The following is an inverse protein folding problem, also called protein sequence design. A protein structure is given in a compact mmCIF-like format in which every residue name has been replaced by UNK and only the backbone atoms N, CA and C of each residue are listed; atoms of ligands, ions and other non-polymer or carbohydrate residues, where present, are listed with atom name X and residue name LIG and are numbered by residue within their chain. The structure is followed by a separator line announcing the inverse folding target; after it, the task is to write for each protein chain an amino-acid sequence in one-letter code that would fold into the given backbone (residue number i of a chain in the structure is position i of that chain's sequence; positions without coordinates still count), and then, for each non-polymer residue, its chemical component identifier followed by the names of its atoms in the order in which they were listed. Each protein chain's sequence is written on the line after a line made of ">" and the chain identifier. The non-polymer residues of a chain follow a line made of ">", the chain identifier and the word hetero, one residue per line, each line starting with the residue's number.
data_IF_048535720770
#
_entry.id   IF_048535720770
#
_cell.length_a   1.000
_cell.length_b   1.000
_cell.length_c   1.000
_cell.angle_alpha   90.00
_cell.angle_beta   90.00
_cell.angle_gamma   90.00
#
_symmetry.space_group_name_H-M   'P 1'
#
loop_
_entity.id
_entity.type
_entity.pdbx_description
1 polymer ?
#
# COMPACT_ATOMS: atom_id res chain seq x y z
N UNK A 1 21.35 27.65 5.62
CA UNK A 1 19.85 27.38 5.49
C UNK A 1 20.20 25.85 4.87
N UNK A 2 19.74 24.88 5.49
CA UNK A 2 19.73 23.24 4.27
C UNK A 2 18.93 22.99 3.60
N UNK A 3 19.35 23.22 2.39
CA UNK A 3 18.57 22.94 0.92
C UNK A 3 18.53 20.99 1.41
N UNK A 4 17.36 20.92 0.86
CA UNK A 4 16.75 19.46 1.72
C UNK A 4 16.72 18.58 -0.17
N UNK A 5 17.47 17.55 -0.02
CA UNK A 5 17.56 17.31 -1.60
C UNK A 5 16.56 16.01 -1.45
N UNK A 6 16.06 15.09 -0.37
CA UNK A 6 15.48 14.18 -0.22
C UNK A 6 14.23 14.43 0.95
N UNK A 7 13.17 14.23 0.79
CA UNK A 7 12.05 14.22 1.20
C UNK A 7 11.18 12.99 1.69
N UNK A 8 11.05 12.47 2.96
CA UNK A 8 10.33 11.67 3.56
C UNK A 8 9.19 11.72 4.20
N UNK A 9 7.99 11.50 3.58
CA UNK A 9 6.63 11.91 4.21
C UNK A 9 6.23 10.33 5.04
N UNK A 10 5.82 9.77 6.60
CA UNK A 10 5.75 9.25 6.85
C UNK A 10 4.83 9.22 8.34
N UNK A 11 5.37 8.35 9.06
CA UNK A 11 4.82 8.33 10.62
C UNK A 11 5.94 7.79 11.44
N UNK A 12 6.12 8.88 12.61
CA UNK A 12 6.98 7.73 13.66
C UNK A 12 6.93 5.89 13.84
N UNK A 13 5.64 5.62 13.63
CA UNK A 13 5.87 4.15 14.03
C UNK A 13 5.71 3.96 12.93
N UNK A 14 6.27 3.74 11.88
CA UNK A 14 6.59 3.51 10.36
C UNK A 14 7.99 3.00 10.32
N UNK A 15 8.24 1.55 10.63
CA UNK A 15 9.38 0.38 11.12
C UNK A 15 9.87 0.59 9.52
N UNK A 16 8.95 0.21 8.12
CA UNK A 16 9.74 0.18 6.89
C UNK A 16 10.76 1.36 6.63
N UNK A 17 10.01 2.59 7.20
CA UNK A 17 10.56 3.75 6.80
C UNK A 17 11.73 3.76 7.53
N UNK A 18 11.85 3.55 9.09
CA UNK A 18 13.36 3.77 9.48
C UNK A 18 14.19 2.97 8.93
N UNK A 19 14.22 1.51 8.33
CA UNK A 19 14.49 0.85 7.55
C UNK A 19 15.92 1.72 6.74
N UNK A 20 15.19 2.43 5.54
CA UNK A 20 15.31 3.31 4.57
C UNK A 20 16.12 4.65 5.36
N UNK A 21 15.55 4.96 6.53
CA UNK A 21 16.47 6.29 6.94
C UNK A 21 18.10 5.81 7.56
N UNK A 22 18.04 4.18 8.31
CA UNK A 22 19.00 3.68 8.75
C UNK A 22 20.06 3.66 7.14
N UNK A 23 19.50 3.48 6.24
CA UNK A 23 20.33 2.82 4.74
C UNK A 23 21.01 3.91 4.17
N UNK A 24 20.37 4.88 4.08
CA UNK A 24 20.60 6.59 3.41
C UNK A 24 21.43 7.18 4.77
N UNK A 25 21.00 7.01 6.30
CA UNK A 25 22.50 7.23 7.23
C UNK A 25 23.91 6.34 6.48
N UNK A 26 23.93 4.86 6.63
CA UNK A 26 24.41 4.34 6.29
C UNK A 26 25.57 4.51 4.72
N UNK A 27 24.78 5.39 3.70
CA UNK A 27 25.63 5.80 2.56
C UNK A 27 25.88 7.34 2.83
N UNK A 28 25.69 7.94 4.08
CA UNK A 28 25.88 9.65 4.26
C UNK A 28 25.26 10.85 3.38
N UNK A 29 23.92 9.43 2.67
CA UNK A 29 22.93 10.78 2.14
C UNK A 29 22.25 11.35 2.95
N UNK A 30 21.72 12.71 2.59
CA UNK A 30 21.20 13.35 3.80
C UNK A 30 19.75 13.88 2.89
N UNK A 31 18.72 12.99 4.16
CA UNK A 31 16.92 13.15 3.92
C UNK A 31 16.54 14.42 4.95
N UNK A 32 15.40 14.72 4.85
CA UNK A 32 14.26 15.30 5.85
C UNK A 32 13.13 14.16 6.15
N UNK A 33 12.76 13.87 7.05
CA UNK A 33 11.80 13.44 7.61
C UNK A 33 11.10 13.87 8.32
N UNK A 34 9.87 14.21 8.06
CA UNK A 34 8.18 14.56 8.34
C UNK A 34 7.27 13.45 8.67
N UNK A 35 6.58 13.34 9.66
CA UNK A 35 5.83 12.66 10.43
C UNK A 35 4.68 13.34 11.03
N UNK A 36 3.21 12.66 10.21
CA UNK A 36 1.81 13.55 10.58
C UNK A 36 1.84 13.14 11.75
N UNK A 37 2.63 12.46 12.78
CA UNK A 37 2.50 12.10 14.30
C UNK A 37 2.87 13.84 14.76
N UNK A 38 3.93 14.25 14.36
CA UNK A 38 4.31 15.51 14.69
C UNK A 38 4.47 16.84 13.95
N UNK A 39 3.08 16.96 13.13
CA UNK A 39 2.94 17.97 12.35
C UNK A 39 2.41 19.26 13.17
N UNK A 40 1.90 19.10 14.00
CA UNK A 40 1.53 20.21 15.27
C UNK A 40 3.09 20.98 15.81
N UNK A 41 3.69 20.28 15.87
CA UNK A 41 5.29 20.80 16.27
C UNK A 41 6.05 21.62 15.12
N UNK A 42 5.38 21.56 13.90
CA UNK A 42 6.45 22.08 12.44
C UNK A 42 5.26 23.46 12.25
N UNK A 43 6.56 24.77 11.71
CA UNK A 43 6.35 25.72 11.44
C UNK A 43 6.51 25.59 9.89
N UNK A 44 5.49 25.88 8.81
CA UNK A 44 5.60 25.43 7.26
C UNK A 44 4.86 26.09 7.05
N UNK A 45 6.01 26.76 5.99
CA UNK A 45 4.89 27.89 4.70
C UNK A 45 5.51 27.66 3.45
N UNK A 46 4.68 27.58 2.59
CA UNK A 46 4.73 27.44 1.06
C UNK A 46 4.51 28.73 0.38
N UNK A 47 5.49 29.25 -0.39
CA UNK A 47 5.69 30.32 -1.02
C UNK A 47 5.64 29.98 -2.65
N UNK A 48 4.28 30.07 -2.99
CA UNK A 48 3.63 29.91 -3.86
C UNK A 48 4.09 30.24 -5.33
N UNK A 49 5.16 31.53 -5.55
CA UNK A 49 5.69 32.48 -6.59
C UNK A 49 6.97 32.43 -6.78
N UNK A 50 7.91 31.44 -5.50
CA UNK A 50 9.02 30.82 -5.27
C UNK A 50 8.76 29.42 -5.69
N UNK A 51 7.95 29.01 -5.28
CA UNK A 51 7.69 27.32 -5.81
C UNK A 51 9.02 26.94 -4.37
N UNK A 52 8.44 27.61 -3.27
CA UNK A 52 9.56 27.12 -2.06
C UNK A 52 8.32 27.11 -0.87
N UNK A 53 9.09 25.63 -0.12
CA UNK A 53 8.46 25.58 1.15
C UNK A 53 9.46 25.72 2.10
N UNK A 54 9.28 26.69 3.22
CA UNK A 54 9.77 26.59 4.57
C UNK A 54 9.54 25.92 5.54
N UNK A 55 10.15 25.52 6.21
CA UNK A 55 10.16 24.47 7.60
C UNK A 55 11.06 24.45 8.46
N UNK A 56 10.30 24.97 9.72
CA UNK A 56 11.31 24.97 10.94
C UNK A 56 10.80 23.78 11.41
N UNK A 57 11.76 23.04 12.26
CA UNK A 57 11.64 21.78 12.86
C UNK A 57 12.78 21.53 13.74
N UNK A 58 12.47 21.90 15.13
CA UNK A 58 13.41 21.74 16.56
C UNK A 58 14.08 23.31 16.72
N UNK A 59 13.89 23.97 15.68
CA UNK A 59 14.78 25.51 15.82
C UNK A 59 15.55 25.57 14.54
N UNK A 60 15.63 24.45 13.97
CA UNK A 60 16.40 24.03 12.63
C UNK A 60 15.53 24.82 11.43
N UNK A 61 16.10 25.13 10.67
CA UNK A 61 15.39 25.91 9.46
C UNK A 61 15.74 25.05 8.35
N UNK A 62 14.55 24.28 7.34
CA UNK A 62 14.67 23.22 6.29
C UNK A 62 14.04 24.74 5.02
N UNK A 63 15.09 24.72 4.17
CA UNK A 63 14.22 24.88 3.01
C UNK A 63 14.09 23.45 1.51
N UNK A 64 13.15 23.64 0.99
CA UNK A 64 12.82 22.87 -0.04
C UNK A 64 11.71 23.04 -1.19
N UNK A 65 12.74 23.27 -2.48
CA UNK A 65 12.16 23.83 -3.52
C UNK A 65 12.00 22.55 -4.84
N UNK A 66 11.27 23.05 -5.95
CA UNK A 66 11.43 22.19 -7.00
C UNK A 66 13.00 22.58 -7.74
N UNK A 67 13.98 23.29 -7.43
CA UNK A 67 15.11 22.90 -8.08
C UNK A 67 15.83 22.02 -7.15
N UNK A 68 15.92 22.21 -5.73
CA UNK A 68 16.79 21.74 -5.14
C UNK A 68 16.06 19.75 -4.65
N UNK A 69 14.85 19.68 -4.50
CA UNK A 69 14.23 18.37 -4.04
C UNK A 69 14.76 17.29 -5.38
N UNK A 70 14.87 16.16 -5.13
CA UNK A 70 14.93 15.38 -6.08
C UNK A 70 14.28 14.16 -5.92
N UNK A 71 14.13 13.78 -4.49
CA UNK A 71 13.45 12.50 -4.64
C UNK A 71 12.07 12.97 -3.18
N UNK A 72 11.47 11.83 -3.28
CA UNK A 72 10.05 11.95 -2.09
C UNK A 72 9.90 10.50 -2.21
N UNK A 73 9.94 9.59 -0.85
CA UNK A 73 9.11 8.96 -0.30
C UNK A 73 7.98 9.30 0.71
N UNK A 74 6.95 8.91 -0.09
CA UNK A 74 5.80 8.96 0.33
C UNK A 74 5.06 7.83 0.94
N UNK A 75 4.80 7.84 1.83
CA UNK A 75 3.92 6.87 2.52
C UNK A 75 1.90 7.22 2.36
N UNK A 76 1.79 7.84 2.19
CA UNK A 76 0.38 7.72 2.13
C UNK A 76 -0.49 8.41 3.65
N UNK A 77 0.30 9.03 4.28
CA UNK A 77 0.07 9.19 6.16
C UNK A 77 -1.94 9.59 6.27
N UNK A 78 -2.19 8.84 6.79
CA UNK A 78 -3.48 8.87 7.41
C UNK A 78 -3.75 9.68 7.87
N UNK A 79 -4.74 10.70 8.01
CA UNK A 79 -5.18 11.43 9.37
C UNK A 79 -6.45 11.16 9.22
N UNK A 80 -7.02 10.56 10.95
CA UNK A 80 -8.18 9.83 10.86
C UNK A 80 -9.23 11.57 10.90
N UNK A 81 -9.94 11.67 10.20
CA UNK A 81 -10.93 12.80 10.32
C UNK A 81 -12.21 12.79 11.08
N UNK A 82 -12.55 11.49 11.34
CA UNK A 82 -14.01 11.22 11.74
C UNK A 82 -13.82 9.96 13.02
N UNK A 83 -13.68 10.61 14.26
CA UNK A 83 -13.60 9.80 15.71
C UNK A 83 -15.18 10.58 16.29
N UNK A 84 -15.88 9.98 17.04
CA UNK A 84 -16.64 10.42 17.98
C UNK A 84 -15.81 11.20 19.31
N UNK A 85 -14.56 11.01 19.11
CA UNK A 85 -13.96 11.42 20.67
C UNK A 85 -13.41 12.65 19.90
N UNK A 86 -12.95 13.32 18.95
CA UNK A 86 -12.59 14.45 18.38
C UNK A 86 -13.30 15.57 18.09
N UNK A 87 -12.96 16.98 18.79
CA UNK A 87 -13.44 17.87 18.71
C UNK A 87 -13.75 18.45 17.43
N UNK A 88 -15.01 19.65 16.84
CA UNK A 88 -14.95 20.16 15.57
C UNK A 88 -13.43 20.65 14.85
N UNK A 89 -12.90 21.85 15.84
CA UNK A 89 -11.56 21.81 15.45
C UNK A 89 -10.63 20.89 15.32
N UNK A 90 -10.39 20.06 16.17
CA UNK A 90 -9.26 18.67 15.63
C UNK A 90 -10.00 17.86 14.47
N UNK A 91 -10.92 17.57 14.10
CA UNK A 91 -11.73 17.34 13.06
C UNK A 91 -10.67 18.03 11.71
N UNK A 92 -11.11 19.40 11.82
CA UNK A 92 -10.49 20.82 10.72
C UNK A 92 -9.12 20.28 10.52
N UNK A 93 -8.36 20.53 11.88
CA UNK A 93 -6.97 20.23 11.76
C UNK A 93 -5.98 19.32 10.60
N UNK A 94 -6.78 18.04 11.14
CA UNK A 94 -6.82 16.90 10.39
C UNK A 94 -7.01 16.69 8.94
N UNK A 95 -8.21 17.60 8.49
CA UNK A 95 -8.33 17.52 7.42
C UNK A 95 -7.53 18.55 6.48
N UNK A 96 -7.05 19.56 7.41
CA UNK A 96 -6.01 20.27 6.34
C UNK A 96 -4.85 20.04 6.89
N UNK A 97 -4.43 19.36 7.20
CA UNK A 97 -3.01 18.94 7.30
C UNK A 97 -3.00 17.54 6.41
N UNK A 98 -4.04 16.77 5.65
CA UNK A 98 -4.16 15.87 5.25
C UNK A 98 -4.30 16.17 3.42
N UNK A 99 -4.99 17.64 3.48
CA UNK A 99 -4.60 17.92 2.45
C UNK A 99 -3.50 18.83 1.76
N UNK A 100 -2.87 19.60 3.17
CA UNK A 100 -1.87 20.08 2.91
C UNK A 100 -0.75 19.45 2.14
N UNK A 101 -0.71 18.20 3.38
CA UNK A 101 0.33 16.63 2.79
C UNK A 101 0.14 16.24 1.33
N UNK A 102 -1.44 16.58 0.74
CA UNK A 102 -1.86 15.38 -0.92
C UNK A 102 -1.27 17.03 -1.66
N UNK A 103 -1.27 18.23 -1.59
CA UNK A 103 -0.46 19.65 -2.47
C UNK A 103 0.58 19.82 -2.19
N UNK A 104 1.30 18.76 -1.36
CA UNK A 104 3.01 18.52 -1.58
C UNK A 104 3.06 17.93 -3.67
N UNK A 105 2.27 17.70 -4.62
CA UNK A 105 2.43 16.89 -5.54
C UNK A 105 3.06 18.22 -6.52
N UNK A 106 2.95 19.59 -6.37
CA UNK A 106 3.10 21.13 -6.41
C UNK A 106 4.83 20.88 -6.61
N UNK A 107 5.79 19.88 -5.80
CA UNK A 107 6.94 19.65 -6.01
C UNK A 107 6.87 18.36 -7.40
N UNK A 108 6.59 18.83 -8.15
CA UNK A 108 6.72 17.76 -9.66
C UNK A 108 8.03 17.32 -10.36
N UNK A 109 8.92 18.22 -10.06
CA UNK A 109 10.35 18.08 -10.69
C UNK A 109 10.93 16.79 -9.78
N UNK A 110 10.35 16.08 -8.63
CA UNK A 110 10.98 15.13 -7.76
C UNK A 110 10.75 13.77 -8.28
N UNK A 111 11.40 12.72 -7.80
CA UNK A 111 11.02 11.39 -8.19
C UNK A 111 10.49 11.29 -6.99
N UNK A 112 9.11 10.71 -7.29
CA UNK A 112 8.47 10.26 -6.01
C UNK A 112 8.22 8.64 -6.06
N UNK A 113 8.23 8.28 -4.97
CA UNK A 113 7.91 6.70 -4.30
C UNK A 113 6.47 6.91 -3.32
N UNK A 114 5.37 6.39 -3.34
CA UNK A 114 5.12 6.78 -4.80
C UNK A 114 3.95 8.43 -5.40
N UNK A 115 4.01 8.52 -6.10
CA UNK A 115 2.92 9.84 -6.60
C UNK A 115 2.01 9.86 -6.10
N UNK A 116 1.48 10.70 -5.12
CA UNK A 116 0.37 10.25 -4.70
C UNK A 116 -0.86 10.33 -5.51
N UNK A 117 -1.10 10.91 -6.73
CA UNK A 117 -2.48 10.17 -7.18
C UNK A 117 -1.88 9.43 -7.50
N UNK A 118 -1.26 8.53 -8.18
CA UNK A 118 -1.04 7.46 -8.77
C UNK A 118 -0.95 6.36 -7.66
N UNK A 119 -1.31 6.65 -6.09
CA UNK A 119 -0.95 5.72 -4.85
C UNK A 119 -2.77 5.81 -5.19
N UNK A 120 -3.14 6.88 -4.87
CA UNK A 120 -4.84 6.73 -4.93
C UNK A 120 -5.79 6.26 -5.66
N UNK A 121 -4.70 6.26 -6.83
CA UNK A 121 -5.27 5.37 -8.07
C UNK A 121 -5.37 4.17 -7.73
N UNK A 122 -4.30 3.64 -7.83
CA UNK A 122 -3.83 2.17 -7.32
C UNK A 122 -4.85 1.51 -6.44
N UNK A 123 -5.56 2.23 -5.20
CA UNK A 123 -6.11 1.71 -4.53
C UNK A 123 -7.56 1.25 -4.68
N UNK A 124 -8.10 1.21 -5.73
CA UNK A 124 -9.36 1.23 -6.92
C UNK A 124 -9.24 -0.45 -7.15
N UNK A 125 -10.20 -1.14 -6.76
CA UNK A 125 -9.69 -2.83 -6.76
C UNK A 125 -10.44 -3.34 -7.97
N UNK A 126 -11.53 -2.87 -8.31
CA UNK A 126 -12.14 -2.70 -9.51
C UNK A 126 -10.95 -2.60 -10.63
N UNK A 127 -10.29 -0.98 -10.44
CA UNK A 127 -9.73 -0.90 -11.36
C UNK A 127 -8.25 -1.53 -11.74
N UNK A 128 -8.46 -2.13 -10.36
CA UNK A 128 -6.74 -3.07 -10.13
C UNK A 128 -6.74 -4.29 -11.05
N UNK A 129 -8.37 -4.75 -10.95
CA UNK A 129 -8.23 -6.57 -11.61
C UNK A 129 -8.40 -6.14 -12.97
N UNK A 130 -9.05 -4.81 -13.35
CA UNK A 130 -9.02 -4.34 -15.11
C UNK A 130 -7.85 -4.52 -15.26
N UNK A 131 -6.51 -3.89 -14.82
CA UNK A 131 -5.31 -3.91 -15.32
C UNK A 131 -4.90 -4.66 -15.25
N UNK A 132 -5.29 -5.65 -14.21
CA UNK A 132 -4.17 -7.28 -14.12
C UNK A 132 -5.01 -8.10 -15.78
N UNK A 133 -5.93 -8.07 -15.78
CA UNK A 133 -6.69 -8.68 -16.93
C UNK A 133 -6.04 -7.95 -17.91
N UNK A 134 -5.58 -6.52 -18.63
CA UNK A 134 -5.35 -5.87 -19.28
C UNK A 134 -3.45 -6.47 -19.56
N UNK A 135 -2.88 -6.55 -18.29
CA UNK A 135 -1.21 -7.06 -18.63
C UNK A 135 -1.20 -8.38 -18.80
N UNK A 136 -2.61 -9.55 -18.95
CA UNK A 136 -2.59 -10.36 -19.36
C UNK A 136 -2.19 -11.31 -18.30
N UNK A 137 -2.98 -11.09 -17.11
CA UNK A 137 -3.03 -12.04 -15.78
C UNK A 137 -3.99 -12.29 -15.74
N UNK A 138 -4.42 -13.50 -15.01
CA UNK A 138 -5.60 -14.23 -14.74
C UNK A 138 -5.96 -13.63 -13.00
N UNK A 139 -7.30 -13.53 -13.03
CA UNK A 139 -8.15 -12.74 -11.89
C UNK A 139 -9.18 -14.10 -11.63
N UNK A 140 -9.26 -14.56 -10.14
CA UNK A 140 -10.37 -14.79 -9.88
C UNK A 140 -12.12 -14.72 -10.77
N UNK A 141 -12.77 -15.29 -10.81
CA UNK A 141 -14.09 -14.98 -11.21
C UNK A 141 -14.32 -14.12 -9.84
N UNK A 142 -14.70 -12.30 -10.53
CA UNK A 142 -15.24 -11.89 -9.47
C UNK A 142 -16.08 -11.08 -10.22
N UNK A 143 -17.46 -10.84 -8.64
CA UNK A 143 -18.63 -9.78 -9.06
C UNK A 143 -18.20 -9.03 -8.12
N UNK A 144 -18.66 -7.95 -8.07
CA UNK A 144 -19.36 -6.56 -7.67
C UNK A 144 -20.15 -5.70 -7.69
N UNK A 145 -21.21 -5.87 -6.33
CA UNK A 145 -22.35 -5.19 -6.63
C UNK A 145 -23.20 -5.44 -5.11
N UNK A 146 -24.29 -5.21 -4.97
CA UNK A 146 -25.21 -5.25 -3.88
C UNK A 146 -26.35 -6.23 -3.95
N UNK A 147 -25.95 -7.38 -4.90
CA UNK A 147 -27.25 -8.19 -4.82
C UNK A 147 -25.96 -9.25 -5.59
N UNK A 148 -26.54 -10.63 -4.57
CA UNK A 148 -25.93 -12.10 -4.98
C UNK A 148 -26.44 -12.35 -6.86
N UNK A 149 -25.47 -12.84 -7.65
CA UNK A 149 -25.56 -12.83 -8.94
C UNK A 149 -26.35 -14.32 -8.97
N UNK A 150 -27.25 -14.82 -9.88
CA UNK A 150 -27.82 -15.63 -10.00
C UNK A 150 -27.03 -17.14 -10.78
N UNK A 151 -25.86 -17.07 -10.81
CA UNK A 151 -25.05 -17.94 -10.90
C UNK A 151 -24.09 -18.32 -10.24
N UNK A 152 -24.31 -17.49 -9.10
CA UNK A 152 -23.60 -17.97 -7.38
C UNK A 152 -24.03 -19.73 -7.22
N UNK A 153 -23.91 -20.80 -6.97
CA UNK A 153 -24.30 -22.01 -6.55
C UNK A 153 -24.34 -21.89 -4.91
N UNK A 154 -25.18 -22.16 -4.39
CA UNK A 154 -25.58 -21.99 -2.97
C UNK A 154 -24.43 -23.58 -2.32
N UNK A 155 -24.21 -24.06 -2.71
CA UNK A 155 -23.24 -25.49 -2.34
C UNK A 155 -21.90 -24.89 -2.54
N UNK A 156 -21.32 -23.90 -2.80
CA UNK A 156 -19.77 -23.47 -3.59
C UNK A 156 -19.63 -21.99 -2.32
N UNK A 157 -18.21 -22.14 -2.12
CA UNK A 157 -17.52 -21.17 -1.37
C UNK A 157 -17.28 -20.06 -2.45
N UNK A 158 -17.23 -18.76 -1.56
CA UNK A 158 -16.95 -17.64 -2.42
C UNK A 158 -16.16 -16.53 -1.49
N UNK A 159 -15.30 -16.15 -1.60
CA UNK A 159 -14.46 -14.77 -0.81
C UNK A 159 -15.08 -13.14 -1.42
N UNK A 160 -15.83 -13.03 0.03
CA UNK A 160 -16.24 -11.73 0.09
C UNK A 160 -15.27 -10.55 0.44
N UNK A 161 -15.16 -9.33 0.01
CA UNK A 161 -14.11 -8.29 0.36
C UNK A 161 -14.60 -7.04 -0.02
N UNK A 162 -14.55 -6.24 1.02
CA UNK A 162 -14.99 -4.78 1.10
C UNK A 162 -14.23 -4.24 -0.16
N UNK A 163 -14.45 -3.24 -1.23
CA UNK A 163 -14.29 -2.60 -2.17
C UNK A 163 -13.41 -1.35 -1.65
N UNK A 164 -13.27 -0.92 -0.15
CA UNK A 164 -12.22 -0.39 0.23
C UNK A 164 -11.90 -0.85 1.76
N UNK A 165 -10.56 -0.68 2.31
CA UNK A 165 -10.33 -1.21 3.67
C UNK A 165 -10.63 -0.64 4.19
N UNK A 166 -11.82 -0.25 4.80
CA UNK A 166 -12.00 0.85 5.76
C UNK A 166 -11.68 0.52 7.36
N UNK A 167 -11.52 1.36 8.22
CA UNK A 167 -10.56 1.43 9.60
C UNK A 167 -12.36 1.81 9.97
N UNK A 168 -12.53 0.74 10.75
CA UNK A 168 -13.77 0.87 11.91
C UNK A 168 -13.84 1.48 13.17
N UNK A 169 -14.37 1.66 13.95
CA UNK A 169 -13.82 2.15 15.43
C UNK A 169 -14.92 1.11 16.14
N UNK A 170 -14.94 0.06 16.96
CA UNK A 170 -16.40 -0.53 17.53
C UNK A 170 -15.72 -0.09 19.27
N UNK A 171 -16.35 0.37 19.80
CA UNK A 171 -15.67 1.15 21.36
C UNK A 171 -14.53 1.48 22.01
N UNK A 172 -13.66 2.15 20.81
CA UNK A 172 -12.64 2.70 20.99
C UNK A 172 -11.75 1.59 20.30
N UNK A 173 -11.71 0.53 20.00
CA UNK A 173 -10.92 -0.30 19.04
C UNK A 173 -11.25 -0.58 17.54
N UNK A 174 -9.74 -0.03 17.35
CA UNK A 174 -9.65 -0.43 15.61
C UNK A 174 -10.35 -1.47 15.11
N UNK A 175 -10.74 -1.83 13.84
CA UNK A 175 -11.13 -2.79 13.48
C UNK A 175 -11.21 -2.74 11.49
N UNK A 176 -10.56 -3.54 11.17
CA UNK A 176 -10.25 -3.95 9.90
C UNK A 176 -10.98 -5.41 9.20
N UNK A 177 -11.73 -4.80 8.24
CA UNK A 177 -11.83 -5.34 7.25
C UNK A 177 -11.32 -6.78 6.32
N UNK A 178 -11.65 -8.33 6.89
CA UNK A 178 -10.56 -8.93 6.25
C UNK A 178 -11.67 -10.03 5.53
N UNK A 179 -11.16 -10.55 4.36
CA UNK A 179 -11.76 -11.34 3.43
C UNK A 179 -12.46 -12.46 4.08
N UNK A 180 -13.10 -12.66 3.58
CA UNK A 180 -14.52 -13.93 4.67
C UNK A 180 -14.99 -14.81 3.43
N UNK A 181 -14.79 -16.36 3.83
CA UNK A 181 -15.36 -16.93 3.14
C UNK A 181 -16.55 -17.39 3.51
N UNK A 182 -17.71 -17.60 2.27
CA UNK A 182 -19.06 -17.75 2.50
C UNK A 182 -19.35 -18.87 1.63
N UNK A 183 -20.53 -19.31 1.51
CA UNK A 183 -20.98 -19.77 1.17
C UNK A 183 -21.85 -19.19 -0.14
N UNK A 184 -22.39 -19.78 -1.19
CA UNK A 184 -23.38 -18.90 -1.96
C UNK A 184 -24.61 -19.03 -1.50
N UNK A 185 -25.48 -19.78 -0.37
CA UNK A 185 -26.70 -19.70 0.36
C UNK A 185 -26.05 -18.80 1.57
N UNK A 186 -25.27 -18.57 2.15
CA UNK A 186 -25.06 -17.93 3.14
C UNK A 186 -25.12 -16.21 2.67
N UNK A 187 -24.40 -16.35 1.71
CA UNK A 187 -24.47 -14.85 0.70
C UNK A 187 -25.93 -14.99 0.31
N UNK A 188 -26.73 -15.61 -0.06
CA UNK A 188 -28.33 -15.10 -0.32
C UNK A 188 -29.07 -14.49 0.85
N UNK A 189 -28.69 -15.71 2.14
CA UNK A 189 -29.45 -14.85 3.36
C UNK A 189 -28.73 -14.02 4.27
N UNK A 190 -27.70 -13.39 3.59
CA UNK A 190 -26.84 -11.81 3.96
C UNK A 190 -27.65 -10.78 3.71
N UNK A 191 -26.95 -9.99 4.35
CA UNK A 191 -28.03 -8.35 4.25
C UNK A 191 -27.01 -8.02 2.84
N UNK A 192 -26.37 -8.42 1.50
CA UNK A 192 -25.29 -7.64 1.39
C UNK A 192 -26.57 -6.75 0.33
N UNK A 193 -27.64 -6.04 0.33
CA UNK A 193 -28.45 -5.50 -0.33
C UNK A 193 -28.51 -3.96 0.10
N UNK A 194 -27.56 -3.81 1.24
CA UNK A 194 -27.29 -2.76 1.32
C UNK A 194 -26.09 -2.01 1.41
N UNK A 195 -25.03 -2.68 0.96
CA UNK A 195 -23.76 -2.25 0.14
C UNK A 195 -23.39 -2.89 -0.45
N UNK A 196 -22.32 -2.34 -1.44
CA UNK A 196 -21.82 -3.28 -2.96
C UNK A 196 -20.29 -4.00 -1.90
N UNK A 197 -20.04 -5.08 -2.25
CA UNK A 197 -19.20 -5.92 -1.99
C UNK A 197 -18.41 -6.21 -3.21
N UNK A 198 -17.33 -6.82 -3.15
CA UNK A 198 -16.49 -7.94 -3.94
C UNK A 198 -16.84 -9.58 -3.71
N UNK A 199 -17.52 -9.78 -4.48
CA UNK A 199 -17.79 -11.77 -4.69
C UNK A 199 -16.95 -12.35 -5.00
N UNK A 200 -15.49 -13.32 -5.28
CA UNK A 200 -14.57 -13.59 -5.49
C UNK A 200 -14.55 -15.32 -5.72
N UNK A 201 -14.53 -15.64 -6.81
CA UNK A 201 -14.08 -17.52 -6.68
C UNK A 201 -13.46 -17.69 -5.61
N UNK A 202 -13.38 -18.72 -4.53
CA UNK A 202 -12.45 -19.31 -3.57
C UNK A 202 -11.74 -20.14 -4.15
N UNK A 203 -10.42 -19.79 -4.86
CA UNK A 203 -9.28 -20.61 -4.43
C UNK A 203 -8.70 -21.72 -3.64
N UNK A 204 -9.04 -22.63 -4.22
CA UNK A 204 -8.00 -23.90 -3.03
C UNK A 204 -7.86 -24.98 -4.00
N UNK A 205 -6.96 -26.00 -3.32
CA UNK A 205 -5.61 -25.34 -2.34
C UNK A 205 -5.02 -23.99 -3.25
N UNK A 206 -4.41 -23.45 -2.73
CA UNK A 206 -3.39 -22.29 -3.11
C UNK A 206 -2.09 -22.31 -1.83
N UNK A 207 -1.40 -21.47 -2.36
CA UNK A 207 -0.41 -20.91 -1.79
C UNK A 207 -0.28 -19.39 -2.29
N UNK A 208 -0.21 -18.27 -1.30
CA UNK A 208 -0.35 -16.94 -1.25
C UNK A 208 1.01 -16.90 -1.99
N UNK A 209 1.13 -15.86 -2.23
CA UNK A 209 2.51 -14.93 -2.76
C UNK A 209 2.82 -13.64 -2.48
N UNK A 210 3.32 -13.06 -2.03
CA UNK A 210 3.95 -11.45 -2.03
C UNK A 210 5.10 -11.20 -2.85
N UNK A 211 4.48 -10.00 -3.58
CA UNK A 211 5.89 -10.33 -4.31
C UNK A 211 5.80 -8.40 -4.63
N UNK A 212 6.88 -7.63 -3.69
CA UNK A 212 7.12 -6.70 -3.26
C UNK A 212 8.00 -6.14 -4.51
N UNK A 213 7.66 -5.32 -5.54
CA UNK A 213 7.94 -4.27 -6.39
C UNK A 213 8.55 -3.16 -6.30
N UNK A 214 9.89 -2.62 -6.65
CA UNK A 214 10.38 -1.31 -6.06
C UNK A 214 11.31 -1.35 -7.73
N UNK A 215 11.14 -0.35 -8.69
CA UNK A 215 11.70 0.29 -9.80
C UNK A 215 11.27 -1.18 -10.68
N UNK A 216 12.37 -1.53 -11.26
CA UNK A 216 12.23 -2.64 -12.18
C UNK A 216 12.68 -3.83 -11.34
N UNK A 217 13.03 -3.98 -9.72
CA UNK A 217 13.32 -5.29 -8.82
C UNK A 217 11.83 -5.57 -8.52
N UNK A 218 12.34 -7.15 -8.65
CA UNK A 218 10.78 -8.03 -7.93
C UNK A 218 11.20 -8.93 -6.62
N UNK A 219 10.97 -8.47 -5.81
CA UNK A 219 11.24 -9.52 -4.73
C UNK A 219 9.80 -10.06 -4.21
N UNK A 220 10.22 -11.81 -4.77
CA UNK A 220 8.97 -12.94 -4.72
C UNK A 220 8.98 -13.76 -3.72
N UNK A 221 7.92 -13.49 -2.37
CA UNK A 221 8.02 -14.71 -1.77
C UNK A 221 6.70 -15.48 -1.69
N UNK A 222 6.66 -17.06 -1.66
CA UNK A 222 5.72 -17.54 -1.32
C UNK A 222 5.54 -17.73 0.22
N UNK A 223 4.26 -17.97 0.54
CA UNK A 223 3.52 -17.74 2.17
C UNK A 223 3.21 -19.06 2.36
N UNK A 224 3.81 -19.91 3.33
CA UNK A 224 3.23 -20.96 4.15
C UNK A 224 2.75 -20.63 5.31
N UNK A 225 1.85 -21.67 6.11
CA UNK A 225 1.77 -21.72 7.68
C UNK A 225 1.94 -23.64 7.74
N UNK A 226 3.13 -23.51 8.21
CA UNK A 226 3.16 -24.78 8.67
C UNK A 226 3.45 -25.91 7.91
N UNK A 227 4.27 -25.10 7.06
CA UNK A 227 4.77 -25.66 5.77
C UNK A 227 3.67 -26.24 4.81
N UNK A 228 2.45 -25.96 5.03
CA UNK A 228 1.32 -25.56 4.48
C UNK A 228 1.30 -24.84 3.37
N UNK A 229 -0.17 -24.92 2.46
CA UNK A 229 -1.07 -23.65 2.03
C UNK A 229 -1.69 -23.43 2.69
N UNK A 230 -2.08 -22.08 2.27
CA UNK A 230 -2.89 -21.17 3.28
C UNK A 230 -4.71 -21.11 3.04
N UNK A 231 -5.46 -22.02 3.75
CA UNK A 231 -7.05 -21.56 3.44
C UNK A 231 -7.11 -20.03 3.89
N UNK A 232 -7.93 -19.22 3.26
CA UNK A 232 -8.63 -18.11 3.34
C UNK A 232 -7.36 -16.71 3.38
N UNK A 233 -7.85 -16.28 4.40
CA UNK A 233 -6.52 -15.05 4.38
C UNK A 233 -5.51 -15.39 5.13
N UNK A 234 -4.50 -15.44 4.53
CA UNK A 234 -2.83 -15.62 5.37
C UNK A 234 -2.51 -14.56 6.67
N UNK A 235 -3.22 -12.99 6.50
CA UNK A 235 -3.19 -12.20 7.29
C UNK A 235 -3.64 -12.53 8.64
N UNK A 236 -4.94 -12.83 8.49
CA UNK A 236 -5.19 -13.72 9.72
C UNK A 236 -4.39 -15.21 10.59
N UNK A 237 -3.62 -15.71 10.28
CA UNK A 237 -2.29 -16.79 10.96
C UNK A 237 -1.76 -15.96 11.93
N UNK A 238 -1.42 -16.70 12.69
CA UNK A 238 -0.53 -16.34 13.80
C UNK A 238 0.47 -16.52 13.06
N UNK A 239 1.50 -14.96 13.31
CA UNK A 239 3.04 -14.72 12.57
C UNK A 239 4.23 -15.90 12.79
N UNK A 240 3.98 -16.54 13.88
CA UNK A 240 5.05 -17.31 14.46
C UNK A 240 5.15 -18.88 13.26
N UNK A 241 3.90 -18.94 13.05
CA UNK A 241 3.59 -20.19 11.71
C UNK A 241 4.16 -19.75 10.63
N UNK A 242 4.20 -18.72 10.02
CA UNK A 242 4.11 -18.49 8.68
C UNK A 242 5.47 -18.19 8.24
N UNK A 243 5.49 -19.03 7.07
CA UNK A 243 7.36 -19.21 6.70
C UNK A 243 7.53 -18.16 5.11
N UNK A 244 8.46 -17.78 4.63
CA UNK A 244 8.23 -16.91 3.89
C UNK A 244 9.80 -17.47 3.17
N UNK A 245 9.53 -17.99 1.50
CA UNK A 245 10.55 -18.61 0.57
C UNK A 245 10.32 -17.83 -0.66
N UNK A 246 12.03 -17.13 -0.42
CA UNK A 246 12.04 -16.38 -1.77
C UNK A 246 11.97 -17.36 -2.98
N UNK A 247 11.34 -16.90 -4.10
CA UNK A 247 11.23 -17.62 -5.27
C UNK A 247 11.46 -16.98 -6.82
N UNK A 248 11.62 -17.40 -7.70
CA UNK A 248 12.20 -17.12 -9.34
C UNK A 248 10.47 -16.93 -9.52
N UNK A 249 9.70 -15.74 -10.47
CA UNK A 249 8.34 -15.51 -11.05
C UNK A 249 8.64 -16.46 -12.55
N UNK A 250 7.45 -16.67 -13.02
CA UNK A 250 7.39 -16.93 -14.48
C UNK A 250 7.89 -15.51 -14.99
N UNK A 251 8.68 -15.27 -16.40
CA UNK A 251 8.88 -14.92 -16.89
C UNK A 251 7.22 -13.53 -17.65
N UNK A 252 6.44 -14.84 -17.70
CA UNK A 252 4.92 -13.99 -18.40
C UNK A 252 4.45 -13.01 -16.98
N UNK A 253 4.49 -13.53 -15.76
CA UNK A 253 4.03 -13.01 -14.48
C UNK A 253 4.49 -11.84 -14.09
N UNK A 254 6.29 -12.03 -14.05
CA UNK A 254 7.15 -10.53 -13.84
C UNK A 254 6.48 -9.95 -15.18
N UNK A 255 6.69 -10.04 -16.32
CA UNK A 255 6.15 -9.07 -17.08
C UNK A 255 4.94 -8.10 -17.12
N UNK A 256 3.53 -9.11 -16.74
CA UNK A 256 2.29 -8.74 -16.16
C UNK A 256 2.07 -7.68 -15.04
N UNK A 257 3.05 -8.15 -14.16
CA UNK A 257 3.05 -7.34 -13.19
C UNK A 257 3.98 -5.74 -13.60
N UNK A 258 4.92 -5.67 -14.18
CA UNK A 258 5.65 -4.94 -14.45
C UNK A 258 4.56 -3.68 -15.39
N UNK A 259 4.02 -4.39 -16.31
CA UNK A 259 2.68 -3.48 -16.71
C UNK A 259 1.58 -3.21 -15.89
N UNK A 260 1.17 -3.61 -15.11
CA UNK A 260 0.35 -2.91 -13.84
C UNK A 260 1.24 -1.72 -13.07
N UNK A 261 2.31 -2.24 -12.67
CA UNK A 261 3.43 -1.09 -11.91
C UNK A 261 3.41 0.07 -13.27
N UNK A 262 3.69 -0.06 -14.30
CA UNK A 262 3.53 1.02 -15.20
C UNK A 262 2.18 1.81 -15.44
N UNK A 263 1.20 1.18 -15.69
CA UNK A 263 -0.13 1.51 -15.88
C UNK A 263 -0.83 2.17 -14.99
N UNK A 264 -0.36 1.88 -13.52
CA UNK A 264 -0.80 2.87 -12.73
C UNK A 264 -0.37 3.84 -12.50
N UNK A 265 1.84 3.64 -12.96
CA UNK A 265 2.36 4.88 -12.72
C UNK A 265 2.99 4.74 -10.95
N UNK A 266 3.00 3.75 -10.97
CA UNK A 266 3.70 3.14 -9.80
C UNK A 266 5.10 2.77 -9.55
N UNK A 267 6.27 3.14 -8.75
CA UNK A 267 7.70 2.82 -8.26
C UNK A 267 8.00 1.73 -7.46
N UNK A 268 6.63 1.72 -6.36
CA UNK A 268 6.86 0.74 -5.40
C UNK A 268 5.27 0.22 -5.41
N UNK A 269 5.09 -1.34 -4.96
CA UNK A 269 4.12 -1.94 -4.29
C UNK A 269 4.11 -2.96 -4.24
N UNK A 270 3.24 -3.51 -3.49
CA UNK A 270 3.10 -5.12 -2.80
C UNK A 270 2.23 -5.69 -3.53
N UNK A 271 2.27 -6.53 -4.33
CA UNK A 271 1.44 -7.09 -5.08
C UNK A 271 1.24 -8.55 -4.58
N UNK A 272 -0.10 -8.66 -4.51
CA UNK A 272 -0.63 -10.04 -3.69
C UNK A 272 -1.03 -11.27 -4.83
N UNK A 273 -0.33 -12.03 -5.04
CA UNK A 273 -0.92 -13.31 -6.20
C UNK A 273 -1.42 -15.01 -5.23
N UNK A 274 -2.23 -15.41 -5.90
CA UNK A 274 -2.04 -16.63 -5.77
C UNK A 274 -2.02 -17.64 -6.49
N UNK A 275 -1.13 -18.70 -6.18
CA UNK A 275 -1.09 -20.02 -7.23
C UNK A 275 -1.89 -21.22 -6.57
N UNK A 276 -2.70 -21.59 -7.90
CA UNK A 276 -3.84 -22.11 -7.39
C UNK A 276 -3.56 -23.39 -9.50
N UNK A 277 -3.76 -24.47 -8.54
CA UNK A 277 -3.56 -25.57 -10.24
C UNK A 277 -2.48 -25.16 -10.95
N UNK A 278 -1.36 -24.96 -10.34
CA UNK A 278 -0.26 -24.54 -11.79
C UNK A 278 -0.69 -22.78 -12.06
N UNK A 279 -1.71 -22.65 -11.74
CA UNK A 279 -1.82 -21.26 -12.84
C UNK A 279 -1.72 -20.20 -11.67
N UNK A 280 -1.15 -18.43 -11.92
CA UNK A 280 -1.02 -17.56 -11.05
C UNK A 280 -1.91 -16.10 -11.23
N UNK A 281 -2.99 -16.10 -9.67
CA UNK A 281 -3.99 -15.55 -10.27
C UNK A 281 -3.37 -13.87 -9.34
N UNK A 282 -3.91 -13.20 -10.14
CA UNK A 282 -3.68 -11.56 -9.31
C UNK A 282 -5.08 -11.39 -8.50
N UNK A 283 -4.36 -10.85 -6.86
CA UNK A 283 -5.44 -10.54 -6.53
C UNK A 283 -5.28 -9.36 -5.82
N UNK A 284 -4.33 -8.60 -5.18
CA UNK A 284 -4.45 -7.41 -5.58
C UNK A 284 -2.76 -6.10 -5.83
N UNK A 285 -2.69 -4.91 -5.52
CA UNK A 285 -1.90 -4.05 -5.20
C UNK A 285 -1.98 -3.28 -4.45
N UNK A 286 -0.93 -3.30 -3.16
CA UNK A 286 -0.99 -2.08 -2.28
C UNK A 286 0.06 -0.84 -2.67
N UNK A 287 -0.27 0.05 -3.05
CA UNK A 287 0.94 0.90 -3.38
C UNK A 287 1.66 1.48 -2.23
N UNK A 288 1.26 0.80 -0.90
CA UNK A 288 1.61 1.40 0.44
C UNK A 288 2.17 0.28 1.40
N UNK A 289 1.73 -0.74 0.40
CA UNK A 289 2.04 -2.56 1.09
C UNK A 289 3.22 -2.12 2.38
N UNK A 290 3.22 -2.83 3.19
CA UNK A 290 4.26 -3.34 4.38
C UNK A 290 5.06 -4.52 3.75
N UNK A 291 6.09 -4.77 3.80
CA UNK A 291 7.43 -4.70 3.46
C UNK A 291 8.59 -5.15 4.38
N UNK A 292 8.60 -4.49 5.32
CA UNK A 292 9.61 -4.73 6.55
C UNK A 292 10.19 -5.84 6.78
N UNK A 293 9.02 -6.86 6.90
CA UNK A 293 8.93 -7.79 7.62
C UNK A 293 9.78 -8.99 6.79
N UNK A 294 9.88 -8.55 5.41
CA UNK A 294 10.39 -9.42 4.69
C UNK A 294 11.72 -9.45 4.80
N UNK A 295 12.58 -8.11 5.08
CA UNK A 295 13.66 -8.00 5.32
C UNK A 295 14.18 -8.78 6.00
N UNK A 296 13.37 -9.29 7.32
CA UNK A 296 14.61 -9.94 8.45
C UNK A 296 13.75 -11.45 8.31
N UNK A 297 12.61 -11.66 7.58
CA UNK A 297 12.48 -13.23 7.02
C UNK A 297 12.72 -14.16 5.83
N UNK A 298 12.95 -12.65 4.86
CA UNK A 298 12.88 -13.58 3.52
C UNK A 298 14.25 -13.48 2.93
N UNK A 299 15.34 -11.88 3.65
CA UNK A 299 16.35 -11.53 3.53
C UNK A 299 16.68 -10.93 2.57
N UNK A 300 15.21 -10.12 1.88
CA UNK A 300 14.94 -9.67 0.61
C UNK A 300 15.74 -7.69 0.82
N UNK A 301 16.47 -7.42 0.11
CA UNK A 301 17.60 -6.70 0.15
C UNK A 301 16.48 -4.94 -0.34
N UNK A 302 15.08 -4.83 -0.03
CA UNK A 302 13.87 -4.32 -0.46
C UNK A 302 14.52 -2.17 0.00
N UNK A 303 14.86 -2.29 0.96
CA UNK A 303 14.67 -0.66 2.18
C UNK A 303 16.20 -0.24 0.91
N UNK A 304 17.31 -1.18 0.49
CA UNK A 304 18.21 -0.77 -0.69
C UNK A 304 17.71 -0.28 -1.80
N UNK A 305 17.31 -1.09 -2.39
CA UNK A 305 16.55 -0.60 -4.02
C UNK A 305 15.91 0.54 -3.52
N UNK A 306 14.73 0.97 -2.67
CA UNK A 306 14.07 2.30 -2.19
C UNK A 306 15.28 2.95 -2.25
N UNK A 307 16.34 2.97 -1.20
CA UNK A 307 17.29 4.09 -1.01
C UNK A 307 17.96 4.44 -2.05
N UNK A 308 18.05 3.40 -3.25
CA UNK A 308 19.27 3.72 -5.02
C UNK A 308 18.17 4.51 -5.72
N UNK A 309 16.66 4.44 -5.74
CA UNK A 309 16.04 5.14 -6.30
C UNK A 309 15.93 6.34 -5.44
N UNK A 310 16.12 6.61 -4.15
CA UNK A 310 15.90 7.51 -3.71
C UNK A 310 17.64 8.49 -3.84
N UNK A 311 18.43 8.11 -4.42
CA UNK A 311 19.59 8.91 -4.52
C UNK A 311 19.85 9.07 -5.95
N UNK A 312 18.74 10.13 -6.17
CA UNK A 312 19.00 10.57 -7.71
C UNK A 312 20.06 11.59 -7.60
N UNK A 313 20.81 10.85 -8.41
CA UNK A 313 22.64 11.66 -8.76
C UNK A 313 22.19 12.65 -9.51
#
# INVERSE_FOLDING_TARGET
>A
MNDVKCLIISSTIDYSTDLICCELERRGYRYLRINRDLFDQYEIVYILDQQTMKLRIEGREYTISNKTLKSVYFRAPVFFRYSKELSLNDQLKRGQWSSFIRNLIVFDQAKWINYPVATYKAEKKMLQLQMAMKAGLKIPHTYVGNQVPSIIKDNKTYIVKALDTPVFYDEAQEMFTYSTAMTGRELRDSELQEAPVIIQEYLTPKVDLRVTAVGTHLFPAKIYYNEAGIEGDWRKRDKDGLTYIPFKLPSNIEAGIHKIMDGFGLVFGGIDLALCDDEYYFIEVNPTGEWAWLVRTAGFQIHKAIADIMEVI
#
